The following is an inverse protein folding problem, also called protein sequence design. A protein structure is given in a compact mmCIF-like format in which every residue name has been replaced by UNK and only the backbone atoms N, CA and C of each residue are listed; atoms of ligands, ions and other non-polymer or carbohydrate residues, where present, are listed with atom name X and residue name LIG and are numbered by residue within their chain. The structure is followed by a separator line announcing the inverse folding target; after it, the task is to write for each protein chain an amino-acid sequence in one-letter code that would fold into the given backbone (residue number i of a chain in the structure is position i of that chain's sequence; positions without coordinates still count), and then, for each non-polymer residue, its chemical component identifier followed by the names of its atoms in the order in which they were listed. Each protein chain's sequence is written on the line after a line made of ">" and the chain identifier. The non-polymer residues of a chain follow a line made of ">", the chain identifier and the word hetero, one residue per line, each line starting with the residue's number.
data_IF_308479310162
#
_entry.id   IF_308479310162
#
_cell.length_a   1.000
_cell.length_b   1.000
_cell.length_c   1.000
_cell.angle_alpha   90.00
_cell.angle_beta   90.00
_cell.angle_gamma   90.00
#
_symmetry.space_group_name_H-M   'P 1'
#
loop_
_entity.id
_entity.type
_entity.pdbx_description
1 polymer ?
#
# COMPACT_ATOMS: atom_id res chain seq x y z
N UNK A 1 3.83 -13.24 16.38
CA UNK A 1 3.36 -12.20 15.94
C UNK A 1 2.51 -12.28 15.10
N UNK A 2 1.81 -10.88 14.87
CA UNK A 2 0.81 -10.46 13.48
C UNK A 2 1.60 -9.73 12.31
N UNK A 3 0.85 -10.99 11.55
CA UNK A 3 1.28 -10.34 10.33
C UNK A 3 -0.07 -9.53 9.52
N UNK A 4 -0.23 -8.37 8.64
CA UNK A 4 -0.63 -7.31 8.16
C UNK A 4 -0.24 -7.51 7.05
N UNK A 5 -1.45 -7.54 5.76
CA UNK A 5 -0.94 -7.33 4.21
C UNK A 5 -1.40 -5.82 4.11
N UNK A 6 -0.05 -5.07 3.53
CA UNK A 6 -0.40 -3.92 3.68
C UNK A 6 -0.35 -3.38 1.66
N UNK A 7 -1.55 -2.58 1.33
CA UNK A 7 -1.84 -2.32 0.04
C UNK A 7 -2.19 -0.52 0.18
N UNK A 8 -1.03 -0.41 -0.72
CA UNK A 8 -0.69 1.09 -0.99
C UNK A 8 -1.30 1.91 -1.90
N UNK A 9 -2.12 2.49 -2.25
CA UNK A 9 -2.93 3.46 -3.41
C UNK A 9 -2.32 4.76 -3.41
N UNK A 10 -1.57 4.77 -4.58
CA UNK A 10 -0.78 6.04 -4.87
C UNK A 10 0.44 5.26 -5.09
N UNK A 11 1.40 6.20 -5.77
CA UNK A 11 3.01 5.58 -6.19
C UNK A 11 3.68 6.67 -6.46
N UNK A 12 3.31 8.11 -5.81
CA UNK A 12 4.13 9.56 -5.87
C UNK A 12 5.54 9.52 -5.07
N UNK A 13 5.83 10.26 -4.76
CA UNK A 13 7.03 10.77 -4.06
C UNK A 13 6.68 10.08 -2.36
N UNK A 14 5.25 10.65 -1.59
CA UNK A 14 4.98 10.01 -0.73
C UNK A 14 5.05 8.53 -0.58
N UNK A 15 4.07 7.69 -1.72
CA UNK A 15 3.83 6.49 -1.51
C UNK A 15 5.41 5.60 -1.75
N UNK A 16 6.22 5.74 -2.50
CA UNK A 16 7.72 5.43 -2.80
C UNK A 16 7.94 5.07 -1.47
N UNK A 17 8.41 6.52 -0.41
CA UNK A 17 8.62 6.55 0.58
C UNK A 17 8.61 5.09 1.65
N UNK A 18 7.22 5.25 1.69
CA UNK A 18 6.05 4.50 2.38
C UNK A 18 6.39 2.95 2.09
N UNK A 19 6.49 2.53 0.84
CA UNK A 19 6.76 1.42 0.30
C UNK A 19 8.07 1.33 0.72
N UNK A 20 9.13 2.04 0.51
CA UNK A 20 11.06 1.80 0.61
C UNK A 20 10.77 1.14 2.58
N UNK A 21 9.82 2.23 3.19
CA UNK A 21 10.08 2.00 4.70
C UNK A 21 9.70 0.41 5.42
N UNK A 22 8.61 0.02 4.28
CA UNK A 22 7.76 -1.21 4.50
C UNK A 22 8.90 -2.42 4.18
N UNK A 23 9.18 -2.40 2.70
CA UNK A 23 10.54 -2.88 2.32
C UNK A 23 11.07 -3.25 3.18
N UNK A 24 12.06 -2.62 3.46
CA UNK A 24 13.75 -2.43 4.51
C UNK A 24 13.22 -2.10 6.07
N UNK A 25 12.53 -1.91 6.45
CA UNK A 25 12.05 -1.42 7.96
C UNK A 25 11.14 -2.22 8.63
N UNK A 26 10.45 -3.37 7.30
CA UNK A 26 9.56 -3.95 8.09
C UNK A 26 10.06 -4.96 10.09
N UNK A 27 10.91 -5.58 9.92
CA UNK A 27 11.81 -6.20 11.25
C UNK A 27 11.86 -5.31 12.25
N UNK A 28 12.09 -4.13 11.68
CA UNK A 28 12.27 -2.80 12.89
C UNK A 28 10.85 -2.31 13.71
N UNK A 29 9.76 -2.49 12.61
CA UNK A 29 8.60 -1.66 12.93
C UNK A 29 7.91 -3.47 13.88
N UNK A 30 8.41 -4.60 13.57
CA UNK A 30 8.35 -5.73 14.16
C UNK A 30 8.53 -5.93 15.80
N UNK A 31 9.61 -5.51 15.92
CA UNK A 31 10.38 -5.86 17.02
C UNK A 31 9.71 -4.80 18.01
N UNK A 32 9.48 -3.41 17.73
CA UNK A 32 8.57 -2.32 18.34
C UNK A 32 7.39 -2.53 18.51
N UNK A 33 6.71 -2.91 17.62
CA UNK A 33 5.17 -3.09 17.98
C UNK A 33 4.50 -4.49 18.39
N UNK A 34 5.24 -4.93 17.86
CA UNK A 34 4.88 -7.19 17.57
C UNK A 34 3.89 -7.20 16.16
N UNK A 35 3.86 -5.94 15.61
CA UNK A 35 3.45 -6.09 14.35
C UNK A 35 3.98 -5.97 13.14
N UNK A 36 4.19 -7.31 11.99
CA UNK A 36 5.39 -7.33 11.22
C UNK A 36 3.91 -6.48 10.12
N UNK A 37 4.73 -5.27 9.16
CA UNK A 37 3.54 -5.31 8.25
C UNK A 37 4.43 -5.69 6.93
N UNK A 38 3.40 -6.18 6.14
CA UNK A 38 3.83 -7.05 4.76
C UNK A 38 3.52 -6.43 3.25
N UNK A 39 3.94 -5.39 2.67
CA UNK A 39 3.84 -5.39 1.21
C UNK A 39 3.47 -5.80 0.51
N UNK A 40 1.74 -6.30 0.51
CA UNK A 40 1.34 -6.75 -0.84
C UNK A 40 1.52 -6.25 -1.76
N UNK A 41 1.46 -4.82 -2.02
CA UNK A 41 1.11 -4.34 -3.48
C UNK A 41 0.80 -2.75 -3.45
N UNK A 42 1.26 -2.09 -4.44
CA UNK A 42 0.72 -0.87 -4.64
C UNK A 42 0.25 -0.54 -5.60
N UNK A 43 -0.78 0.38 -6.00
CA UNK A 43 -2.08 0.61 -6.86
C UNK A 43 -1.72 1.89 -7.51
N UNK A 44 -1.18 2.21 -8.74
CA UNK A 44 -1.14 3.51 -9.26
C UNK A 44 -1.50 3.71 -10.67
N UNK A 45 -2.25 4.87 -11.09
CA UNK A 45 -2.29 4.90 -12.66
C UNK A 45 -0.75 4.64 -13.39
N UNK A 46 0.18 5.50 -13.28
CA UNK A 46 1.84 5.28 -13.50
C UNK A 46 2.90 4.13 -12.67
N UNK A 47 2.95 3.31 -13.33
CA UNK A 47 3.90 1.86 -12.69
C UNK A 47 4.78 2.26 -13.35
N UNK A 48 5.23 2.90 -14.12
CA UNK A 48 6.70 2.89 -15.10
C UNK A 48 7.69 3.58 -14.86
N UNK A 49 7.15 4.90 -14.27
CA UNK A 49 7.92 5.83 -14.12
C UNK A 49 9.10 5.43 -12.56
N UNK A 50 10.22 5.50 -12.68
CA UNK A 50 11.00 5.35 -11.52
C UNK A 50 10.99 6.18 -10.87
N UNK A 51 10.54 5.82 -9.45
CA UNK A 51 10.85 6.53 -8.69
C UNK A 51 11.95 6.97 -7.37
N UNK A 52 13.12 5.94 -7.79
CA UNK A 52 14.25 5.47 -7.49
C UNK A 52 14.25 4.35 -6.03
N UNK A 53 13.40 3.40 -5.86
CA UNK A 53 13.27 2.91 -5.36
C UNK A 53 13.29 1.54 -6.09
N UNK A 54 13.35 0.07 -5.64
CA UNK A 54 13.96 -0.91 -6.39
C UNK A 54 12.21 -1.95 -5.71
N UNK A 55 11.06 -1.64 -6.10
CA UNK A 55 10.19 -2.28 -5.89
C UNK A 55 10.40 -3.77 -6.54
N UNK A 56 9.78 -5.00 -5.73
CA UNK A 56 9.88 -6.32 -5.98
C UNK A 56 9.02 -6.47 -7.28
N UNK A 57 9.28 -7.56 -8.38
CA UNK A 57 8.25 -7.92 -9.44
C UNK A 57 6.85 -8.33 -8.67
N UNK A 58 5.68 -7.59 -9.80
CA UNK A 58 4.51 -7.97 -9.25
C UNK A 58 3.91 -7.51 -8.45
N UNK A 59 4.30 -6.32 -7.43
CA UNK A 59 3.45 -5.84 -6.27
C UNK A 59 2.91 -4.28 -6.98
N UNK A 60 3.71 -3.76 -8.28
CA UNK A 60 2.91 -2.98 -8.77
C UNK A 60 1.81 -3.51 -9.84
N UNK A 61 0.61 -2.93 -9.68
CA UNK A 61 -0.66 -3.25 -10.06
C UNK A 61 -1.27 -1.74 -10.82
N UNK A 62 -2.28 -1.23 -11.81
CA UNK A 62 -2.95 -0.21 -11.84
C UNK A 62 -4.76 -0.66 -11.76
N UNK A 63 -4.40 -2.01 -10.90
CA UNK A 63 -5.95 -2.24 -10.22
C UNK A 63 -6.12 -1.69 -8.93
N UNK A 64 -6.54 -1.04 -8.73
CA UNK A 64 -6.49 -0.70 -6.88
C UNK A 64 -7.62 -1.63 -6.16
N UNK A 65 -9.09 -1.60 -6.80
CA UNK A 65 -9.96 -2.54 -6.69
C UNK A 65 -9.67 -3.57 -6.01
N UNK A 66 -9.05 -4.38 -7.22
CA UNK A 66 -8.09 -5.84 -6.82
C UNK A 66 -7.61 -5.85 -5.49
N UNK A 67 -6.30 -4.79 -5.71
CA UNK A 67 -5.41 -4.43 -4.60
C UNK A 67 -5.99 -4.61 -2.90
N UNK A 68 -7.34 -3.99 -2.80
CA UNK A 68 -8.02 -3.71 -1.69
C UNK A 68 -8.40 -5.47 -1.34
N UNK A 69 -9.21 -6.11 -2.33
CA UNK A 69 -9.85 -7.21 -1.81
C UNK A 69 -8.60 -8.35 -1.22
N UNK A 70 -7.36 -7.89 -1.08
CA UNK A 70 -6.26 -8.89 -1.36
C UNK A 70 -5.40 -8.44 0.28
N UNK A 71 -5.52 -7.78 0.84
CA UNK A 71 -4.91 -6.91 1.63
C UNK A 71 -5.97 -6.48 2.84
N UNK A 72 -4.86 -6.26 4.14
CA UNK A 72 -5.80 -6.43 5.92
C UNK A 72 -5.86 -4.72 5.85
N UNK A 73 -4.79 -3.99 5.01
CA UNK A 73 -4.60 -2.19 5.80
C UNK A 73 -4.81 -1.96 4.44
N UNK A 74 -5.04 -0.73 4.36
CA UNK A 74 -5.26 0.06 2.92
C UNK A 74 -4.68 1.38 3.14
N UNK A 75 -3.35 2.10 2.77
CA UNK A 75 -2.87 3.31 2.67
C UNK A 75 -3.53 4.23 1.81
N UNK A 76 -3.53 5.58 1.66
CA UNK A 76 -4.23 6.20 0.73
C UNK A 76 -3.26 7.30 0.50
N UNK A 77 -2.57 7.46 -0.70
CA UNK A 77 -2.07 8.34 -0.58
C UNK A 77 -2.50 9.54 -1.99
N UNK A 78 -2.75 8.70 -2.84
CA UNK A 78 -3.96 9.45 -3.93
C UNK A 78 -3.75 10.91 -4.65
N UNK A 79 -4.55 11.26 -3.05
CA UNK A 79 -4.60 12.36 -2.86
C UNK A 79 -5.96 12.94 -3.89
N UNK A 80 -6.23 14.18 -3.85
CA UNK A 80 -7.35 14.32 -5.06
C UNK A 80 -9.13 14.14 -4.21
N UNK A 81 -10.17 14.23 -4.39
CA UNK A 81 -11.54 14.04 -3.81
C UNK A 81 -11.97 12.84 -4.48
N UNK A 82 -12.63 12.80 -5.53
CA UNK A 82 -13.42 11.71 -5.74
C UNK A 82 -12.58 10.12 -6.26
N UNK A 83 -12.28 9.78 -6.49
CA UNK A 83 -11.36 8.82 -6.57
C UNK A 83 -10.63 8.35 -5.23
N UNK A 84 -9.71 8.96 -4.32
CA UNK A 84 -9.44 8.57 -3.35
C UNK A 84 -10.69 8.05 -2.54
N UNK A 85 -11.78 8.77 -2.55
CA UNK A 85 -13.03 8.76 -2.25
C UNK A 85 -13.42 7.57 -2.33
N UNK A 86 -13.59 7.08 -3.59
CA UNK A 86 -14.44 5.75 -3.91
C UNK A 86 -13.73 4.52 -3.49
N UNK A 87 -12.49 4.45 -2.96
CA UNK A 87 -11.19 3.86 -3.04
C UNK A 87 -11.44 3.55 -1.63
N UNK A 88 -11.46 4.74 -0.68
CA UNK A 88 -11.79 4.42 0.80
C UNK A 88 -13.00 3.86 1.00
N UNK A 89 -14.09 3.95 0.50
CA UNK A 89 -15.29 3.38 0.94
C UNK A 89 -15.35 2.35 0.53
N UNK A 90 -14.69 1.49 -0.25
CA UNK A 90 -14.70 0.17 -1.15
C UNK A 90 -14.05 -0.48 0.16
N UNK A 91 -12.49 -0.03 0.47
CA UNK A 91 -12.09 -0.84 1.46
C UNK A 91 -12.81 -0.52 3.12
N UNK A 92 -13.34 0.12 3.03
CA UNK A 92 -13.56 0.42 4.28
C UNK A 92 -15.73 -0.47 4.76
N UNK A 93 -16.20 -0.50 3.22
CA UNK A 93 -17.03 -1.19 2.80
C UNK A 93 -16.77 -2.60 2.87
N UNK A 94 -15.68 -2.88 2.90
CA UNK A 94 -14.89 -4.29 2.84
C UNK A 94 -14.58 -5.30 3.97
N UNK A 95 -14.49 -3.92 5.39
CA UNK A 95 -13.97 -4.82 6.58
C UNK A 95 -12.15 -4.32 6.84
N UNK A 96 -11.24 -3.67 5.25
CA UNK A 96 -10.41 -3.00 5.59
C UNK A 96 -9.93 -1.80 6.43
N UNK A 97 -8.85 -1.47 7.18
CA UNK A 97 -8.56 -0.59 7.70
C UNK A 97 -8.21 0.10 6.65
N UNK A 98 -7.74 1.55 7.00
CA UNK A 98 -7.52 2.58 5.99
C UNK A 98 -6.73 3.70 6.70
#
# INVERSE_FOLDING_TARGET
>A
MKEYKVGILGFGTVGAGVADCLLNNADVIAKRTGIKPELAGIADLDITTDRGIRIPAGLLTTDASELIHHVDVVVELIGGTTVAKKFILQALGEGKSV
#
